data_IF_227155801976
#
_entry.id   IF_227155801976
#
_cell.length_a   1.000
_cell.length_b   1.000
_cell.length_c   1.000
_cell.angle_alpha   90.00
_cell.angle_beta   90.00
_cell.angle_gamma   90.00
#
_symmetry.space_group_name_H-M   'P 1'
#
loop_
_entity.id
_entity.type
_entity.pdbx_description
1 polymer ?
#
# COMPACT_ATOMS: atom_id res chain seq x y z
N UNK A 1 -6.82 20.73 24.51
CA UNK A 1 -7.43 20.62 23.31
C UNK A 1 -6.63 20.29 22.14
N UNK A 2 -6.15 19.15 21.53
CA UNK A 2 -5.35 18.77 20.50
C UNK A 2 -6.54 18.46 19.27
N UNK A 3 -5.99 20.04 18.34
CA UNK A 3 -7.22 20.18 17.21
C UNK A 3 -6.69 19.08 16.38
N UNK A 4 -8.04 18.52 15.74
CA UNK A 4 -8.09 17.38 14.47
C UNK A 4 -7.42 18.09 13.33
N UNK A 5 -6.26 17.53 12.59
CA UNK A 5 -6.19 18.36 11.19
C UNK A 5 -7.12 18.59 10.09
N UNK A 6 -7.01 19.46 9.19
CA UNK A 6 -8.10 20.12 8.45
C UNK A 6 -8.15 19.17 7.35
N UNK A 7 -7.06 18.20 7.06
CA UNK A 7 -6.81 16.91 6.30
C UNK A 7 -7.92 15.45 6.09
N UNK A 8 -7.88 15.44 7.95
CA UNK A 8 -8.62 14.37 8.64
C UNK A 8 -10.40 14.68 8.39
N UNK A 9 -10.71 16.22 8.50
CA UNK A 9 -11.92 16.66 8.53
C UNK A 9 -12.24 16.66 7.17
N UNK A 10 -11.71 17.19 6.44
CA UNK A 10 -11.55 17.10 4.49
C UNK A 10 -12.42 15.86 4.13
N UNK A 11 -11.58 15.09 4.68
CA UNK A 11 -11.61 13.08 3.72
C UNK A 11 -12.31 12.49 4.43
N UNK A 12 -12.95 12.92 5.84
CA UNK A 12 -14.13 12.42 6.34
C UNK A 12 -15.40 12.79 5.81
N UNK A 13 -15.35 14.74 5.78
CA UNK A 13 -16.39 14.67 5.13
C UNK A 13 -16.66 14.27 4.12
N UNK A 14 -15.70 14.18 2.62
CA UNK A 14 -15.91 13.70 1.86
C UNK A 14 -16.46 12.19 1.75
N UNK A 15 -15.95 11.59 2.18
CA UNK A 15 -16.72 10.29 2.64
C UNK A 15 -17.53 10.29 2.73
N UNK A 16 -18.10 10.60 4.03
CA UNK A 16 -19.67 10.59 4.33
C UNK A 16 -20.45 11.30 3.39
N UNK A 17 -20.15 12.27 2.60
CA UNK A 17 -21.18 12.67 1.07
C UNK A 17 -21.34 12.14 0.36
N UNK A 18 -20.46 10.47 0.08
CA UNK A 18 -20.71 9.29 -1.20
C UNK A 18 -21.86 8.31 -0.54
N UNK A 19 -22.51 8.33 -2.04
CA UNK A 19 -23.70 6.99 -0.98
C UNK A 19 -23.12 5.42 -0.98
N UNK A 20 -23.66 4.76 0.00
CA UNK A 20 -23.75 3.61 0.33
C UNK A 20 -23.18 2.69 -0.12
N UNK A 21 -21.96 1.57 -0.95
CA UNK A 21 -21.25 1.16 -1.68
C UNK A 21 -20.51 1.64 -2.73
N UNK A 22 -20.45 3.06 -2.90
CA UNK A 22 -19.37 3.77 -3.25
C UNK A 22 -17.75 3.01 -3.21
N UNK A 23 -17.10 2.59 -4.21
CA UNK A 23 -15.99 2.44 -3.95
C UNK A 23 -14.68 3.26 -3.54
N UNK A 24 -14.85 4.43 -3.60
CA UNK A 24 -14.04 5.58 -3.55
C UNK A 24 -14.18 5.77 -2.17
N UNK A 25 -15.42 6.17 -1.66
CA UNK A 25 -15.82 6.20 -0.86
C UNK A 25 -15.49 5.08 0.51
N UNK A 26 -15.65 3.87 0.18
CA UNK A 26 -15.14 2.88 1.15
C UNK A 26 -13.32 2.80 1.40
N UNK A 27 -13.00 3.24 0.04
CA UNK A 27 -11.74 3.08 0.43
C UNK A 27 -10.92 4.46 1.22
N UNK A 28 -11.53 5.18 1.29
CA UNK A 28 -11.27 6.89 2.25
C UNK A 28 -11.88 6.22 3.47
N UNK A 29 -12.89 5.86 4.04
CA UNK A 29 -13.37 4.82 5.02
C UNK A 29 -12.45 4.13 5.56
N UNK A 30 -12.02 3.35 5.23
CA UNK A 30 -10.83 2.24 5.34
C UNK A 30 -9.53 2.96 5.93
N UNK A 31 -9.38 3.65 5.31
CA UNK A 31 -8.00 4.74 5.75
C UNK A 31 -8.05 5.59 6.46
N UNK A 32 -9.59 5.85 6.94
CA UNK A 32 -9.86 6.57 8.33
C UNK A 32 -9.49 5.92 9.15
N UNK A 33 -10.32 4.83 9.14
CA UNK A 33 -10.61 4.18 10.18
C UNK A 33 -9.37 3.33 10.60
N UNK A 34 -8.27 3.14 9.74
CA UNK A 34 -7.04 2.63 9.98
C UNK A 34 -6.24 3.71 10.73
N UNK A 35 -6.09 4.56 10.54
CA UNK A 35 -5.58 6.20 11.01
C UNK A 35 -6.20 6.67 12.26
N UNK A 36 -7.47 6.24 12.51
CA UNK A 36 -8.12 6.86 13.96
C UNK A 36 -7.89 5.92 15.47
N UNK A 37 -7.47 4.13 14.87
CA UNK A 37 -7.47 2.84 15.56
C UNK A 37 -6.37 3.54 16.60
N UNK A 38 -6.08 2.39 17.12
CA UNK A 38 -4.63 2.71 17.98
C UNK A 38 -3.20 2.84 17.37
N UNK A 39 -2.54 3.63 18.08
CA UNK A 39 -0.91 3.35 17.58
C UNK A 39 0.08 2.36 16.60
N UNK A 40 -0.06 2.43 15.36
CA UNK A 40 0.75 1.02 14.38
C UNK A 40 2.10 0.85 14.36
N UNK A 41 2.89 0.36 15.43
CA UNK A 41 4.14 -0.02 15.67
C UNK A 41 4.75 -1.23 14.95
N UNK A 42 5.66 -0.95 14.43
CA UNK A 42 6.54 -2.14 13.64
C UNK A 42 7.99 -2.05 14.33
N UNK A 43 8.41 -3.11 14.73
CA UNK A 43 9.58 -3.54 14.96
C UNK A 43 10.77 -4.39 14.64
N UNK A 44 12.15 -3.77 14.20
CA UNK A 44 12.76 -4.22 12.85
C UNK A 44 14.56 -4.00 13.68
N UNK A 45 15.04 -5.15 13.34
CA UNK A 45 16.46 -4.59 12.88
C UNK A 45 17.02 -4.57 11.21
N UNK A 46 18.56 -4.63 10.73
CA UNK A 46 18.32 -4.62 9.55
C UNK A 46 18.21 -5.79 9.01
N UNK A 47 18.11 -6.35 9.28
CA UNK A 47 18.56 -8.32 8.75
C UNK A 47 17.11 -8.99 9.50
N UNK A 48 16.25 -8.64 10.44
CA UNK A 48 15.22 -9.49 10.99
C UNK A 48 14.29 -8.62 11.64
N UNK A 49 12.93 -8.89 11.61
CA UNK A 49 11.65 -8.81 12.34
C UNK A 49 12.04 -8.85 14.37
N UNK A 50 11.77 -7.91 14.80
CA UNK A 50 11.88 -7.81 16.31
C UNK A 50 10.84 -8.09 17.03
N UNK A 51 10.21 -9.05 17.79
CA UNK A 51 9.44 -9.31 18.35
C UNK A 51 9.29 -8.15 20.22
N UNK A 52 8.51 -7.49 19.99
CA UNK A 52 7.97 -6.67 21.67
C UNK A 52 6.85 -6.23 21.73
N UNK A 53 6.94 -5.98 22.54
CA UNK A 53 5.44 -4.90 22.69
C UNK A 53 5.47 -3.61 23.11
N UNK A 54 4.70 -2.76 22.41
CA UNK A 54 4.63 -1.16 23.22
C UNK A 54 3.56 -0.90 23.87
N UNK A 55 3.31 -0.65 25.09
CA UNK A 55 1.77 -0.57 25.42
C UNK A 55 0.99 0.39 24.70
N UNK A 56 -0.32 0.00 24.97
CA UNK A 56 -0.88 1.22 24.19
C UNK A 56 -0.93 1.04 22.35
N UNK A 57 -0.16 0.32 21.76
CA UNK A 57 0.14 0.07 20.45
C UNK A 57 0.07 -1.11 20.07
N UNK A 58 -0.60 -0.81 18.33
CA UNK A 58 -1.15 -2.23 17.81
C UNK A 58 0.45 -2.86 17.36
N UNK A 59 0.61 -4.29 17.47
CA UNK A 59 2.16 -4.55 16.83
C UNK A 59 1.85 -5.00 15.38
N UNK A 60 2.81 -4.45 14.32
CA UNK A 60 2.96 -4.77 13.25
C UNK A 60 3.89 -5.71 13.15
N UNK A 61 3.98 -6.99 12.26
CA UNK A 61 5.11 -7.60 11.79
C UNK A 61 5.92 -6.98 10.38
N UNK A 62 7.20 -6.17 10.50
CA UNK A 62 7.68 -5.38 9.83
C UNK A 62 8.83 -6.20 9.61
N UNK A 63 9.41 -6.23 8.82
CA UNK A 63 10.87 -6.03 8.28
C UNK A 63 11.67 -5.28 7.45
N UNK A 64 12.87 -5.02 7.96
CA UNK A 64 13.54 -4.12 6.71
C UNK A 64 14.06 -4.53 5.71
N UNK A 65 14.07 -3.31 4.26
CA UNK A 65 13.38 -2.37 4.33
C UNK A 65 11.81 -2.16 4.61
N UNK A 66 11.19 -1.36 5.70
CA UNK A 66 9.97 -1.00 5.83
C UNK A 66 9.29 -0.25 4.60
N UNK A 67 8.46 -1.49 4.18
CA UNK A 67 7.83 -1.16 2.63
C UNK A 67 5.87 -1.41 3.39
N UNK A 68 4.90 -0.27 3.03
CA UNK A 68 4.20 -0.63 2.81
C UNK A 68 2.97 0.94 4.11
N UNK A 69 2.42 0.93 4.22
CA UNK A 69 1.36 2.13 5.28
C UNK A 69 0.70 1.55 6.29
N UNK A 70 0.87 0.24 6.72
CA UNK A 70 0.08 -0.39 7.51
C UNK A 70 0.78 0.09 9.04
N UNK A 71 1.90 0.58 9.04
CA UNK A 71 2.58 1.59 10.18
C UNK A 71 2.67 2.89 10.45
N UNK A 72 2.53 3.15 11.38
CA UNK A 72 2.77 4.48 11.91
C UNK A 72 4.13 5.27 12.13
N UNK A 73 4.95 4.20 12.96
CA UNK A 73 6.32 4.05 13.56
C UNK A 73 6.79 2.64 13.10
N UNK A 74 7.83 2.94 12.98
CA UNK A 74 8.78 1.93 12.57
C UNK A 74 10.07 2.04 13.59
N UNK A 75 10.34 1.13 14.70
CA UNK A 75 11.94 1.41 15.85
C UNK A 75 12.33 0.05 15.31
N UNK A 76 13.80 0.94 14.83
CA UNK A 76 15.27 0.14 14.18
C UNK A 76 15.85 -0.04 15.19
N UNK A 77 15.79 -0.75 15.48
CA UNK A 77 16.79 -1.34 16.58
C UNK A 77 18.56 -1.66 15.93
N UNK A 78 19.47 -0.81 16.49
CA UNK A 78 20.57 -0.93 15.94
C UNK A 78 21.77 -0.17 17.00
N UNK A 79 22.45 -1.25 17.35
CA UNK A 79 23.86 -0.67 18.21
C UNK A 79 24.89 0.80 17.85
N UNK A 80 24.86 1.38 18.18
CA UNK A 80 25.38 2.37 17.74
C UNK A 80 25.06 3.13 16.63
N UNK A 81 26.15 4.11 15.51
CA UNK A 81 25.23 4.51 14.51
C UNK A 81 24.52 3.69 13.19
N UNK A 82 23.57 4.72 12.70
CA UNK A 82 22.93 3.73 12.13
C UNK A 82 23.41 4.11 10.52
N UNK A 83 24.17 2.94 9.60
CA UNK A 83 24.49 3.24 8.52
C UNK A 83 24.07 3.67 7.62
N UNK A 84 24.79 5.05 7.13
CA UNK A 84 24.26 6.08 6.04
C UNK A 84 22.85 5.47 5.25
N UNK A 85 23.37 4.21 4.15
CA UNK A 85 22.02 3.88 3.79
C UNK A 85 20.82 3.44 4.57
N UNK A 86 21.00 2.94 5.16
CA UNK A 86 19.68 3.20 6.19
C UNK A 86 18.97 4.18 6.78
N UNK A 87 19.62 4.94 7.14
CA UNK A 87 19.49 6.28 7.66
C UNK A 87 18.49 7.09 6.10
N UNK A 88 19.27 6.97 4.61
CA UNK A 88 18.61 7.50 3.70
C UNK A 88 17.24 6.70 3.39
N UNK A 89 17.05 5.74 3.84
CA UNK A 89 15.63 4.91 3.39
C UNK A 89 15.64 5.27 4.52
N UNK A 90 15.36 5.73 5.66
CA UNK A 90 14.65 6.08 6.69
C UNK A 90 13.94 7.50 6.88
N UNK A 91 14.74 8.24 6.00
CA UNK A 91 14.09 9.28 5.64
C UNK A 91 13.13 9.67 4.42
N UNK A 92 13.53 8.83 3.30
CA UNK A 92 12.28 8.71 2.15
C UNK A 92 10.99 8.41 2.23
N UNK A 93 10.67 7.39 3.75
CA UNK A 93 9.84 6.86 3.53
C UNK A 93 8.35 8.12 4.68
N UNK A 94 6.63 7.32 4.05
CA UNK A 94 5.92 8.21 4.53
C UNK A 94 5.65 7.84 6.53
N UNK A 95 6.04 6.54 6.50
CA UNK A 95 6.18 6.26 7.86
C UNK A 95 7.24 7.20 8.98
N UNK A 96 7.07 7.02 10.07
CA UNK A 96 8.08 7.69 11.21
C UNK A 96 9.50 6.49 11.11
N UNK A 97 10.36 7.26 11.17
CA UNK A 97 11.24 5.67 11.97
C UNK A 97 12.30 6.25 12.51
N UNK A 98 12.43 5.93 13.79
CA UNK A 98 12.69 6.12 15.35
C UNK A 98 14.12 4.82 15.17
N UNK A 99 15.40 5.65 16.08
CA UNK A 99 16.51 4.94 15.31
C UNK A 99 16.72 4.59 17.24
N UNK A 100 16.53 3.36 17.67
CA UNK A 100 16.66 2.75 19.15
C UNK A 100 17.81 2.03 18.94
N UNK A 101 18.64 1.76 20.31
CA UNK A 101 19.90 0.98 20.60
C UNK A 101 19.66 -0.21 20.95
N UNK A 102 18.84 -0.75 21.72
CA UNK A 102 18.53 -1.61 22.33
C UNK A 102 16.66 -2.30 22.23
N UNK A 103 16.11 -3.65 22.81
CA UNK A 103 15.14 -3.94 22.98
C UNK A 103 14.26 -3.30 23.97
N UNK A 104 14.83 -3.34 25.02
CA UNK A 104 14.40 -2.36 26.36
C UNK A 104 13.90 -1.13 26.19
N UNK A 105 14.37 -0.21 25.25
CA UNK A 105 14.10 1.23 24.84
C UNK A 105 13.47 0.41 23.40
N UNK A 106 13.48 0.07 22.71
CA UNK A 106 11.62 -0.50 22.03
C UNK A 106 10.69 -0.79 23.21
N UNK A 107 10.40 -1.13 24.07
CA UNK A 107 9.27 -2.09 24.75
C UNK A 107 8.97 -0.68 26.15
N UNK A 108 10.01 0.05 25.69
CA UNK A 108 9.69 1.46 26.54
C UNK A 108 8.99 3.00 26.36
N UNK A 109 8.89 2.28 25.15
CA UNK A 109 8.86 3.33 23.77
C UNK A 109 7.24 4.11 24.00
N UNK A 110 7.27 5.12 24.16
CA UNK A 110 5.87 5.82 23.74
C UNK A 110 5.89 7.29 22.93
N UNK A 111 4.94 7.25 22.35
CA UNK A 111 4.35 7.83 21.29
C UNK A 111 3.22 9.20 21.82
N UNK A 112 3.40 10.38 21.67
CA UNK A 112 2.87 11.37 22.11
C UNK A 112 1.71 11.89 21.28
N UNK A 113 0.32 11.90 21.37
CA UNK A 113 -0.53 12.33 20.82
C UNK A 113 -0.68 13.15 19.58
N UNK A 114 0.22 14.40 19.67
CA UNK A 114 0.72 15.69 18.74
C UNK A 114 1.81 15.16 17.83
N UNK A 115 2.50 14.26 18.23
CA UNK A 115 3.55 13.60 17.22
C UNK A 115 3.13 12.34 16.05
N UNK A 116 1.96 11.79 17.29
CA UNK A 116 1.67 10.59 16.14
C UNK A 116 0.09 11.40 15.03
N UNK A 117 -0.63 12.27 15.54
CA UNK A 117 -1.74 13.34 14.74
C UNK A 117 -0.70 13.55 13.45
N UNK A 118 0.48 14.31 13.63
CA UNK A 118 1.43 14.62 12.11
C UNK A 118 1.74 13.41 11.53
N UNK A 119 2.05 12.08 11.77
CA UNK A 119 2.51 11.33 10.97
C UNK A 119 1.44 10.49 10.48
N UNK A 120 0.58 10.90 11.66
CA UNK A 120 -1.06 10.20 10.49
C UNK A 120 -1.36 11.53 9.51
N UNK A 121 -1.39 12.80 9.62
CA UNK A 121 -1.87 13.73 8.61
C UNK A 121 -0.78 13.42 7.30
N UNK A 122 0.55 13.21 7.70
CA UNK A 122 1.62 12.59 6.56
C UNK A 122 0.60 11.35 5.65
N UNK A 123 0.56 10.63 6.65
CA UNK A 123 -0.06 9.11 6.16
C UNK A 123 -1.52 8.89 5.43
N UNK A 124 -2.11 9.90 6.17
CA UNK A 124 -3.57 10.43 5.20
C UNK A 124 -3.12 10.88 3.50
N UNK A 125 -2.36 12.08 3.55
CA UNK A 125 -1.83 12.75 2.59
C UNK A 125 -1.27 11.52 1.46
N UNK A 126 -0.27 10.65 1.92
CA UNK A 126 0.60 9.60 0.76
C UNK A 126 -0.80 8.76 0.37
N UNK A 127 -2.00 8.48 1.02
CA UNK A 127 -2.23 7.38 1.01
C UNK A 127 -3.69 7.88 -0.27
N UNK A 128 -4.26 9.04 0.27
CA UNK A 128 -4.92 9.90 -0.86
C UNK A 128 -4.26 9.98 -2.18
N UNK A 129 -3.28 10.30 -1.80
CA UNK A 129 -2.36 10.33 -3.10
C UNK A 129 -2.29 8.80 -3.68
N UNK A 130 -2.08 8.16 -3.36
CA UNK A 130 -2.26 6.53 -3.58
C UNK A 130 -3.32 6.16 -4.72
N UNK A 131 -4.25 6.46 -3.99
CA UNK A 131 -5.82 6.45 -3.88
C UNK A 131 -6.56 7.39 -5.43
N UNK A 132 -5.91 8.34 -5.58
CA UNK A 132 -6.13 9.16 -6.67
C UNK A 132 -5.71 9.06 -7.72
N UNK A 133 -4.57 8.05 -7.66
CA UNK A 133 -4.07 7.17 -9.22
C UNK A 133 -5.49 6.54 -9.89
N UNK A 134 -5.93 5.82 -8.67
CA UNK A 134 -7.29 4.73 -8.71
C UNK A 134 -8.40 5.24 -9.02
N UNK A 135 -9.06 6.54 -8.10
CA UNK A 135 -9.91 7.45 -8.10
C UNK A 135 -9.86 8.61 -8.24
N UNK A 136 -9.76 9.34 -9.67
CA UNK A 136 -9.53 10.21 -10.23
C UNK A 136 -10.24 11.62 -9.24
N UNK A 137 -11.44 11.60 -8.88
CA UNK A 137 -12.17 11.91 -7.77
C UNK A 137 -11.63 12.50 -6.71
N UNK A 138 -10.50 11.96 -6.18
CA UNK A 138 -10.15 12.04 -5.08
C UNK A 138 -8.66 13.30 -5.05
N UNK A 139 -8.35 13.88 -6.45
CA UNK A 139 -7.25 14.79 -6.30
C UNK A 139 -7.39 15.83 -5.69
N UNK A 140 -8.64 16.01 -5.55
CA UNK A 140 -9.00 17.85 -4.92
C UNK A 140 -8.73 17.45 -3.19
N UNK A 141 -8.71 15.96 -2.94
CA UNK A 141 -8.33 16.41 -1.36
C UNK A 141 -6.44 15.54 -1.19
N UNK A 142 -5.88 14.98 -1.98
CA UNK A 142 -4.78 14.73 -2.42
C UNK A 142 -3.35 15.81 -2.28
N UNK A 143 -3.41 16.85 -1.44
CA UNK A 143 -2.42 17.83 -1.30
C UNK A 143 -1.08 17.18 -1.48
N UNK A 144 -0.07 18.07 -1.89
CA UNK A 144 1.32 17.73 -1.71
C UNK A 144 2.09 16.92 -0.41
N UNK A 145 2.52 16.23 -0.38
CA UNK A 145 3.15 15.27 0.96
C UNK A 145 3.87 16.37 1.73
N UNK A 146 4.17 17.25 2.81
CA UNK A 146 4.99 17.94 3.55
C UNK A 146 6.25 16.97 3.75
N UNK A 147 7.40 17.33 3.11
CA UNK A 147 8.61 16.60 3.13
C UNK A 147 8.64 16.94 4.90
N UNK A 148 9.39 15.86 5.35
CA UNK A 148 9.83 15.62 7.28
C UNK A 148 10.65 16.95 7.22
N UNK A 149 9.80 17.80 8.13
CA UNK A 149 10.15 19.12 8.80
C UNK A 149 11.50 18.71 9.69
N UNK A 150 12.76 18.92 9.25
CA UNK A 150 14.06 19.33 9.53
C UNK A 150 15.15 17.80 10.03
N UNK A 151 15.59 17.33 8.59
CA UNK A 151 16.58 17.00 8.10
C UNK A 151 17.92 17.75 9.02
N UNK A 152 18.13 17.35 9.50
CA UNK A 152 19.85 18.16 10.28
C UNK A 152 21.08 17.79 9.09
N UNK A 153 21.88 19.01 9.17
CA UNK A 153 22.72 18.98 7.74
C UNK A 153 23.48 17.68 7.94
N UNK A 154 23.73 17.85 5.73
CA UNK A 154 23.78 16.15 5.65
C UNK A 154 25.22 16.18 6.02
N UNK A 155 25.60 14.38 6.63
CA UNK A 155 26.50 14.10 6.85
C UNK A 155 27.33 13.61 5.28
N UNK A 156 28.83 13.96 5.39
CA UNK A 156 29.62 14.13 3.83
C UNK A 156 30.94 13.93 4.24
N UNK A 157 31.42 12.60 3.33
CA UNK A 157 32.15 12.28 3.45
C UNK A 157 33.23 12.65 2.01
N UNK A 158 34.50 13.57 2.28
CA UNK A 158 35.41 13.50 1.19
C UNK A 158 36.30 12.83 0.68
N UNK A 159 36.30 12.08 -0.81
CA UNK A 159 37.34 11.16 -0.97
C UNK A 159 38.37 11.81 -2.17
N UNK A 160 39.46 11.30 -2.60
CA UNK A 160 39.85 11.61 -3.80
C UNK A 160 41.46 11.24 -3.51
N UNK A 161 42.53 10.97 -4.51
CA UNK A 161 43.42 10.56 -4.32
C UNK A 161 44.86 11.94 -3.93
N UNK A 162 44.03 12.87 -4.04
CA UNK A 162 45.13 14.06 -3.37
C UNK A 162 44.73 14.39 -2.41
N UNK A 163 45.18 14.72 -0.77
CA UNK A 163 44.83 14.66 0.54
C UNK A 163 44.98 16.26 0.67
N UNK A 164 45.59 16.82 -0.15
CA UNK A 164 45.94 18.16 0.15
C UNK A 164 44.73 19.08 -0.69
N UNK A 165 44.16 18.71 -1.75
CA UNK A 165 42.99 18.88 -2.06
C UNK A 165 41.77 18.56 -1.35
N UNK A 166 41.64 17.02 -0.97
CA UNK A 166 40.67 16.80 -0.32
C UNK A 166 40.24 17.54 0.72
N UNK A 167 41.85 17.92 1.94
CA UNK A 167 41.85 18.97 2.82
C UNK A 167 40.93 20.10 2.82
N UNK A 168 41.43 20.97 1.50
CA UNK A 168 40.55 22.35 1.28
C UNK A 168 39.24 21.87 1.06
N UNK A 169 38.80 20.96 0.16
CA UNK A 169 37.50 20.55 -0.11
C UNK A 169 36.75 20.54 1.21
N UNK A 170 37.18 19.76 1.77
CA UNK A 170 36.67 19.32 3.42
C UNK A 170 36.87 20.83 4.50
N UNK A 171 37.17 21.48 4.46
CA UNK A 171 37.28 23.17 5.26
C UNK A 171 36.02 23.61 4.34
N UNK A 172 36.05 23.78 3.14
CA UNK A 172 34.96 24.84 2.14
C UNK A 172 33.31 24.42 2.41
N UNK A 173 33.07 22.62 2.83
CA UNK A 173 32.17 21.97 3.36
C UNK A 173 31.76 22.48 4.47
N UNK A 174 32.42 22.12 5.79
CA UNK A 174 32.71 22.23 6.99
C UNK A 174 32.27 23.53 7.46
N UNK A 175 31.80 24.46 6.66
CA UNK A 175 31.21 26.15 7.29
C UNK A 175 29.76 25.70 7.23
N UNK A 176 28.83 24.41 6.53
CA UNK A 176 27.60 24.11 6.05
C UNK A 176 27.15 23.04 6.27
N UNK A 177 27.76 21.84 6.44
CA UNK A 177 27.59 20.07 6.38
C UNK A 177 28.41 19.73 6.99
N UNK A 178 28.10 18.82 8.05
CA UNK A 178 29.01 17.48 8.57
C UNK A 178 29.73 17.03 7.93
N UNK A 179 30.93 17.28 8.18
CA UNK A 179 31.96 16.58 7.36
C UNK A 179 33.00 15.19 8.12
N UNK A 180 32.20 13.53 7.67
CA UNK A 180 32.46 13.00 8.56
C UNK A 180 33.67 12.26 7.84
N UNK A 181 34.64 10.80 8.27
CA UNK A 181 35.20 10.45 7.90
C UNK A 181 35.34 8.92 7.53
N UNK A 182 34.18 8.56 7.07
CA UNK A 182 33.60 6.58 5.83
C UNK A 182 32.47 6.19 6.47
N UNK A 183 32.49 6.13 7.11
CA UNK A 183 31.02 4.83 7.53
C UNK A 183 29.06 5.28 7.29
N UNK A 184 28.90 6.59 7.98
CA UNK A 184 28.25 7.27 8.19
C UNK A 184 27.67 8.22 7.40
N UNK A 185 28.41 8.45 6.15
CA UNK A 185 28.07 9.67 5.44
C UNK A 185 26.66 9.32 4.79
N UNK A 186 26.03 10.36 4.47
CA UNK A 186 24.77 10.65 3.79
C UNK A 186 24.98 10.84 2.19
N UNK A 187 26.25 11.36 2.07
CA UNK A 187 27.17 12.15 0.34
C UNK A 187 28.32 12.09 0.21
N UNK A 188 28.68 11.25 -0.45
CA UNK A 188 30.05 11.31 -0.80
C UNK A 188 30.53 12.26 -1.56
N UNK A 189 31.70 13.10 -1.24
CA UNK A 189 31.94 13.93 -2.16
C UNK A 189 33.77 13.83 -2.67
N UNK A 190 33.73 13.16 -4.18
CA UNK A 190 34.61 13.11 -4.51
C UNK A 190 35.62 13.95 -5.30
N UNK A 191 36.75 14.71 -5.24
CA UNK A 191 37.81 15.59 -5.73
C UNK A 191 39.20 14.72 -6.43
N UNK A 192 38.93 15.10 -7.72
CA UNK A 192 40.19 14.55 -8.32
C UNK A 192 41.51 14.52 -7.68
N UNK A 193 42.50 13.96 -8.72
CA UNK A 193 44.28 14.58 -8.34
C UNK A 193 43.99 15.37 -9.70
N UNK A 194 46.10 15.96 -9.15
CA UNK A 194 46.40 16.98 -10.70
C UNK A 194 45.48 16.43 -12.25
N UNK A 195 45.65 15.27 -12.25
CA UNK A 195 45.23 14.68 -13.95
C UNK A 195 43.42 14.29 -14.30
N UNK A 196 43.07 14.37 -13.05
CA UNK A 196 41.10 14.31 -13.01
C UNK A 196 41.20 12.56 -12.11
N UNK A 197 40.50 11.91 -12.47
CA UNK A 197 40.40 10.54 -12.37
C UNK A 197 40.51 9.80 -13.29
N UNK A 198 41.26 8.73 -12.68
CA UNK A 198 42.54 7.53 -13.45
C UNK A 198 41.45 6.36 -12.88
N UNK A 199 41.99 5.66 -13.62
CA UNK A 199 40.87 3.94 -13.88
C UNK A 199 41.62 3.31 -12.34
N UNK A 200 42.97 3.46 -12.23
CA UNK A 200 42.66 3.33 -10.32
C UNK A 200 42.06 4.04 -9.13
N UNK A 201 41.19 5.07 -9.34
CA UNK A 201 40.47 5.43 -8.64
C UNK A 201 39.03 5.02 -8.88
N UNK A 202 38.74 4.02 -9.61
CA UNK A 202 37.28 3.29 -9.90
C UNK A 202 36.96 2.69 -8.80
N UNK A 203 38.08 1.59 -8.00
CA UNK A 203 37.84 0.54 -6.74
C UNK A 203 37.14 1.71 -6.00
N UNK A 204 37.64 2.62 -5.48
CA UNK A 204 37.24 3.50 -4.31
C UNK A 204 35.81 4.23 -4.79
N UNK A 205 35.70 4.60 -5.86
CA UNK A 205 34.61 5.60 -6.28
C UNK A 205 33.60 4.93 -6.15
N UNK A 206 33.44 3.26 -6.31
CA UNK A 206 32.71 2.20 -6.75
C UNK A 206 32.43 1.76 -5.59
N UNK A 207 33.20 1.48 -4.56
CA UNK A 207 32.88 1.06 -3.13
C UNK A 207 32.51 2.21 -2.58
N UNK A 208 33.02 3.64 -2.34
CA UNK A 208 31.67 4.65 -1.70
C UNK A 208 30.98 4.61 -1.82
N UNK A 209 30.77 4.56 -3.52
CA UNK A 209 28.74 4.43 -4.32
C UNK A 209 28.04 3.09 -3.43
N UNK A 210 28.86 1.73 -3.16
CA UNK A 210 28.62 1.02 -2.76
C UNK A 210 28.02 1.15 -1.75
N UNK A 211 28.48 1.96 -0.70
CA UNK A 211 28.08 2.40 0.78
C UNK A 211 27.09 3.25 1.29
N UNK A 212 27.25 4.58 0.20
CA UNK A 212 26.28 5.52 -0.09
C UNK A 212 25.13 5.58 -0.73
N UNK A 213 25.30 5.26 -1.74
CA UNK A 213 24.58 5.06 -3.01
C UNK A 213 24.20 7.08 -3.48
N UNK A 214 25.03 7.81 -2.91
CA UNK A 214 25.14 9.17 -3.61
C UNK A 214 26.38 10.30 -3.62
N UNK A 215 27.07 10.01 -4.49
CA UNK A 215 28.33 10.26 -5.01
C UNK A 215 28.00 11.90 -6.03
N UNK A 216 28.76 12.87 -5.32
CA UNK A 216 28.82 14.53 -5.73
C UNK A 216 29.99 14.09 -6.48
N UNK A 217 30.94 14.45 -7.44
CA UNK A 217 31.89 14.21 -8.53
C UNK A 217 32.60 16.11 -8.94
N UNK A 218 33.62 16.68 -8.61
CA UNK A 218 34.15 17.69 -9.07
C UNK A 218 34.54 17.19 -10.08
N UNK A 219 34.76 16.50 -11.24
CA UNK A 219 35.43 15.87 -12.47
C UNK A 219 34.84 15.08 -13.57
N UNK A 220 35.01 14.39 -14.54
CA UNK A 220 34.12 14.10 -15.33
C UNK A 220 35.18 12.37 -14.88
N UNK A 221 34.01 11.65 -14.20
CA UNK A 221 34.35 9.74 -13.84
C UNK A 221 34.70 9.01 -15.26
N UNK A 222 35.75 8.11 -15.15
CA UNK A 222 35.93 7.29 -16.47
C UNK A 222 34.23 6.50 -16.42
N UNK A 223 34.60 6.38 -17.54
CA UNK A 223 33.24 5.45 -18.20
C UNK A 223 33.00 4.10 -17.41
N UNK A 224 32.07 3.82 -17.54
CA UNK A 224 31.09 2.95 -16.73
C UNK A 224 31.17 2.92 -15.06
N UNK A 225 32.15 3.85 -14.69
CA UNK A 225 31.83 4.15 -13.19
C UNK A 225 31.39 5.26 -12.44
N UNK A 226 30.46 4.46 -11.37
CA UNK A 226 29.08 5.14 -10.95
C UNK A 226 28.13 5.96 -11.52
N UNK A 227 27.68 5.19 -12.59
CA UNK A 227 27.11 6.10 -13.72
C UNK A 227 25.98 7.15 -13.07
N UNK A 228 25.27 6.76 -11.95
CA UNK A 228 23.96 8.36 -11.34
C UNK A 228 25.15 9.37 -10.33
N UNK A 229 26.35 9.34 -10.45
CA UNK A 229 27.27 10.07 -10.15
C UNK A 229 26.90 11.41 -10.47
N UNK A 230 26.51 12.34 -9.17
CA UNK A 230 26.25 13.95 -10.01
C UNK A 230 27.07 15.23 -9.87
N UNK A 231 27.49 15.53 -11.19
CA UNK A 231 28.42 16.90 -10.93
C UNK A 231 28.48 17.76 -10.29
N UNK A 232 29.12 18.49 -9.18
CA UNK A 232 28.74 19.81 -8.73
C UNK A 232 28.13 20.81 -9.30
N UNK A 233 28.40 21.22 -10.18
CA UNK A 233 28.89 22.49 -10.51
C UNK A 233 28.73 23.64 -9.93
N UNK A 234 28.60 24.80 -9.97
CA UNK A 234 29.24 26.15 -9.66
C UNK A 234 28.67 25.98 -8.23
N UNK A 235 28.12 25.48 -7.60
CA UNK A 235 27.88 25.61 -6.55
C UNK A 235 27.89 24.12 -5.34
N UNK A 236 28.98 23.73 -5.35
CA UNK A 236 29.04 22.29 -4.78
C UNK A 236 28.45 22.09 -3.01
N UNK A 237 27.70 23.50 -2.48
CA UNK A 237 27.07 22.68 -0.93
C UNK A 237 25.61 22.71 -1.63
N UNK A 238 25.28 23.88 -2.47
CA UNK A 238 24.00 23.55 -2.78
C UNK A 238 23.62 22.40 -3.43
N UNK A 239 24.49 22.06 -3.98
CA UNK A 239 24.25 20.35 -5.01
C UNK A 239 24.40 19.47 -3.82
N UNK A 240 25.23 19.55 -2.57
CA UNK A 240 25.16 18.43 -1.95
C UNK A 240 24.29 18.15 -1.24
N UNK A 241 23.26 19.64 -0.70
CA UNK A 241 22.34 19.36 0.21
C UNK A 241 21.23 18.98 -1.02
N UNK A 242 20.90 19.34 -2.17
CA UNK A 242 20.17 18.90 -3.05
C UNK A 242 20.52 17.07 -3.29
N UNK A 243 21.07 16.78 -3.61
CA UNK A 243 21.66 15.46 -3.50
C UNK A 243 21.52 14.79 -2.61
N UNK A 244 21.70 15.07 -0.88
CA UNK A 244 20.92 14.46 -0.10
C UNK A 244 19.56 14.36 0.59
N UNK A 245 19.10 14.94 -0.34
CA UNK A 245 17.68 14.85 -0.38
C UNK A 245 16.86 13.77 -1.13
N UNK A 246 17.93 13.41 -2.44
CA UNK A 246 17.31 12.84 -3.39
C UNK A 246 17.19 10.69 -2.54
N UNK A 247 16.14 10.17 -3.00
CA UNK A 247 17.20 8.48 -3.21
C UNK A 247 18.22 8.30 -2.88
N UNK A 248 18.76 6.92 -2.37
CA UNK A 248 20.29 6.63 -2.63
C UNK A 248 20.02 5.86 -3.77
N UNK A 249 21.12 5.94 -4.67
CA UNK A 249 20.94 5.20 -5.81
C UNK A 249 20.73 3.94 -5.17
N UNK A 250 20.17 3.42 -5.83
CA UNK A 250 19.73 2.03 -4.87
C UNK A 250 19.80 0.52 -6.79
N UNK A 251 21.45 0.07 -6.26
CA UNK A 251 20.77 -1.25 -7.32
C UNK A 251 19.28 -2.10 -6.43
N UNK A 252 18.17 -1.49 -6.84
CA UNK A 252 17.05 -2.48 -6.47
C UNK A 252 17.44 -4.08 -6.75
N UNK A 253 17.97 -4.74 -5.75
CA UNK A 253 17.78 -5.96 -6.10
C UNK A 253 17.07 -6.67 -6.65
N UNK A 254 17.12 -7.54 -7.49
CA UNK A 254 15.93 -8.02 -8.64
C UNK A 254 15.52 -9.02 -7.40
N UNK A 255 13.67 -8.20 -7.83
CA UNK A 255 13.25 -9.01 -6.64
C UNK A 255 12.87 -10.21 -7.45
N UNK A 256 13.39 -11.74 -6.75
CA UNK A 256 13.18 -13.07 -7.32
C UNK A 256 11.57 -12.77 -7.66
N UNK A 257 11.04 -14.22 -9.20
CA UNK A 257 9.40 -13.59 -9.82
C UNK A 257 8.81 -14.26 -8.63
N UNK A 258 9.24 -15.42 -8.04
CA UNK A 258 8.57 -16.34 -6.76
C UNK A 258 7.41 -15.11 -6.08
N UNK A 259 8.77 -14.21 -5.50
CA UNK A 259 8.26 -13.42 -4.58
C UNK A 259 6.86 -12.29 -5.12
N UNK A 260 6.70 -11.97 -6.65
CA UNK A 260 6.08 -11.44 -7.40
C UNK A 260 4.65 -12.48 -7.46
N UNK A 261 4.68 -13.64 -8.01
CA UNK A 261 3.68 -14.48 -7.76
C UNK A 261 3.62 -14.66 -6.51
N UNK A 262 3.86 -14.92 -5.25
CA UNK A 262 3.31 -14.69 -3.66
C UNK A 262 2.13 -13.68 -3.43
N UNK A 263 3.07 -12.49 -4.04
CA UNK A 263 2.11 -10.76 -4.08
C UNK A 263 1.41 -11.00 -4.84
N UNK A 264 0.97 -11.33 -5.93
CA UNK A 264 0.16 -11.56 -7.14
C UNK A 264 -1.32 -12.44 -6.17
N UNK A 265 -0.54 -13.85 -5.74
CA UNK A 265 -1.69 -14.81 -5.16
C UNK A 265 -2.32 -14.56 -3.74
N UNK A 266 -1.44 -13.34 -2.86
CA UNK A 266 -1.93 -12.72 -2.15
C UNK A 266 -2.80 -12.11 -1.83
N UNK A 267 -2.58 -11.23 -3.10
CA UNK A 267 -3.97 -9.90 -3.70
C UNK A 267 -5.07 -10.44 -4.66
N UNK A 268 -4.82 -11.63 -5.24
CA UNK A 268 -5.91 -12.12 -5.31
C UNK A 268 -6.68 -13.18 -4.02
N UNK A 269 -5.97 -13.99 -3.11
CA UNK A 269 -6.70 -14.18 -2.30
C UNK A 269 -7.49 -13.66 -1.03
N UNK A 270 -6.89 -12.38 -1.19
CA UNK A 270 -7.40 -10.91 -0.42
C UNK A 270 -9.01 -10.68 -1.25
N UNK A 271 -8.56 -9.90 -2.42
CA UNK A 271 -9.20 -9.71 -3.22
C UNK A 271 -10.99 -11.11 -3.37
N UNK A 272 -10.71 -12.24 -3.32
CA UNK A 272 -11.22 -13.47 -3.24
C UNK A 272 -12.22 -13.55 -1.98
N UNK A 273 -11.33 -13.25 -0.71
CA UNK A 273 -12.14 -13.07 0.26
C UNK A 273 -12.85 -11.57 0.54
N UNK A 274 -12.80 -10.85 -0.42
CA UNK A 274 -13.75 -9.72 0.08
C UNK A 274 -15.01 -9.57 -0.82
N UNK A 275 -14.83 -10.24 -1.86
CA UNK A 275 -16.14 -10.99 -2.64
C UNK A 275 -16.92 -11.30 -2.56
N UNK A 276 -16.11 -12.56 -1.45
CA UNK A 276 -16.87 -13.67 -0.90
C UNK A 276 -18.11 -12.90 0.21
N UNK A 277 -17.18 -11.92 0.90
CA UNK A 277 -17.97 -11.34 2.05
C UNK A 277 -19.12 -10.33 2.02
N UNK A 278 -18.82 -9.64 0.47
CA UNK A 278 -20.10 -8.85 -0.16
C UNK A 278 -21.20 -9.90 -0.89
N UNK A 279 -20.71 -10.55 -1.50
CA UNK A 279 -22.11 -11.63 -1.67
C UNK A 279 -22.49 -12.54 -0.73
N UNK A 280 -21.76 -12.27 0.18
CA UNK A 280 -22.24 -13.67 1.46
C UNK A 280 -23.76 -12.04 1.90
N UNK A 281 -22.77 -10.68 2.66
CA UNK A 281 -24.12 -9.85 3.15
C UNK A 281 -24.87 -9.49 2.11
N UNK A 282 -25.00 -9.55 0.48
CA UNK A 282 -26.26 -9.46 0.01
C UNK A 282 -27.10 -10.46 -0.13
N UNK A 283 -26.57 -11.95 0.38
CA UNK A 283 -27.60 -13.09 0.32
C UNK A 283 -27.83 -12.94 1.86
N UNK A 284 -27.78 -12.19 2.93
CA UNK A 284 -28.20 -12.43 4.63
C UNK A 284 -29.14 -11.17 4.42
N UNK A 285 -28.55 -10.18 3.51
CA UNK A 285 -29.90 -8.78 3.25
C UNK A 285 -30.84 -9.21 2.39
N UNK A 286 -31.13 -10.58 1.51
CA UNK A 286 -31.77 -10.68 0.80
C UNK A 286 -32.28 -9.67 -0.92
N UNK A 287 -30.98 -8.95 -0.54
CA UNK A 287 -30.51 -7.92 -2.20
C UNK A 287 -30.20 -8.66 -3.59
N UNK A 288 -31.16 -9.24 -3.85
CA UNK A 288 -31.57 -9.88 -5.07
C UNK A 288 -30.75 -8.93 -6.45
N UNK A 289 -31.30 -7.41 -6.45
CA UNK A 289 -31.29 -6.39 -7.26
C UNK A 289 -29.57 -6.14 -7.39
N UNK A 290 -29.55 -5.70 -6.22
CA UNK A 290 -27.83 -5.36 -5.66
C UNK A 290 -26.84 -6.65 -6.31
N UNK A 291 -27.49 -7.90 -6.25
CA UNK A 291 -26.81 -8.91 -6.10
C UNK A 291 -26.18 -8.80 -7.77
N UNK A 292 -27.28 -8.59 -8.67
CA UNK A 292 -27.26 -8.61 -10.07
C UNK A 292 -26.62 -7.25 -10.50
N UNK A 293 -26.59 -6.23 -10.06
CA UNK A 293 -26.33 -4.72 -10.61
C UNK A 293 -24.60 -4.98 -9.75
N UNK A 294 -24.08 -5.72 -8.84
CA UNK A 294 -22.72 -6.30 -8.76
C UNK A 294 -22.12 -7.49 -9.84
N UNK A 295 -22.85 -8.43 -10.09
CA UNK A 295 -22.56 -9.63 -10.98
C UNK A 295 -22.43 -8.65 -12.27
N UNK A 296 -23.46 -7.89 -13.40
CA UNK A 296 -22.76 -6.97 -14.55
C UNK A 296 -22.15 -6.20 -14.22
N UNK A 297 -21.76 -5.46 -13.09
CA UNK A 297 -20.56 -4.74 -13.46
C UNK A 297 -18.95 -5.07 -13.08
N UNK A 298 -19.05 -7.27 -13.07
CA UNK A 298 -18.02 -7.83 -12.45
C UNK A 298 -17.81 -8.65 -13.92
N UNK A 299 -18.87 -8.40 -15.09
CA UNK A 299 -18.79 -9.26 -15.80
C UNK A 299 -19.35 -10.26 -15.92
N UNK A 300 -20.52 -11.08 -14.82
CA UNK A 300 -20.78 -12.02 -14.23
C UNK A 300 -22.39 -12.29 -14.85
N UNK A 301 -22.36 -13.50 -15.68
CA UNK A 301 -23.95 -13.78 -15.91
C UNK A 301 -24.72 -14.30 -14.88
N UNK A 302 -25.92 -14.21 -14.53
CA UNK A 302 -26.22 -15.15 -13.68
C UNK A 302 -27.94 -15.44 -14.08
N UNK A 303 -28.28 -16.66 -13.14
CA UNK A 303 -29.48 -17.44 -14.00
C UNK A 303 -31.04 -16.08 -13.42
N UNK A 304 -31.91 -16.16 -14.60
CA UNK A 304 -32.85 -15.49 -14.58
C UNK A 304 -33.44 -15.36 -13.12
N UNK A 305 -34.32 -14.49 -12.99
CA UNK A 305 -35.36 -14.53 -11.55
C UNK A 305 -35.90 -15.44 -11.51
N UNK A 306 -36.21 -16.02 -10.34
CA UNK A 306 -37.69 -16.73 -9.48
C UNK A 306 -38.97 -16.15 -10.27
N UNK A 307 -39.39 -16.16 -11.25
CA UNK A 307 -40.80 -16.16 -11.42
C UNK A 307 -41.67 -17.29 -11.43
N UNK A 308 -43.03 -16.50 -10.50
CA UNK A 308 -43.73 -17.82 -10.73
C UNK A 308 -43.87 -18.03 -12.26
N UNK A 309 -44.61 -19.50 -12.39
CA UNK A 309 -44.82 -19.47 -13.95
C UNK A 309 -46.70 -19.73 -13.77
N UNK A 310 -46.65 -19.80 -15.17
CA UNK A 310 -48.29 -20.03 -15.27
C UNK A 310 -48.75 -21.23 -14.49
N UNK A 311 -48.14 -22.43 -15.29
CA UNK A 311 -48.09 -23.43 -14.72
C UNK A 311 -48.02 -24.07 -13.25
N UNK A 312 -47.33 -22.60 -12.85
CA UNK A 312 -47.34 -23.23 -10.86
C UNK A 312 -49.09 -22.50 -10.56
N UNK A 313 -49.37 -21.56 -10.94
CA UNK A 313 -50.39 -20.40 -10.82
C UNK A 313 -51.54 -21.86 -11.63
N UNK A 314 -51.61 -22.10 -12.44
CA UNK A 314 -52.67 -23.31 -13.03
C UNK A 314 -52.98 -24.29 -12.11
N UNK A 315 -51.74 -25.16 -11.32
CA UNK A 315 -51.51 -26.00 -10.61
C UNK A 315 -52.26 -25.45 -9.10
N UNK A 316 -51.41 -24.30 -8.72
CA UNK A 316 -52.79 -24.05 -7.54
C UNK A 316 -53.92 -23.71 -7.27
N UNK A 317 -54.24 -22.81 -8.74
CA UNK A 317 -55.81 -22.70 -9.00
C UNK A 317 -56.85 -24.17 -9.44
N UNK A 318 -56.10 -25.28 -9.76
CA UNK A 318 -56.58 -26.53 -9.89
C UNK A 318 -57.10 -27.64 -8.84
N UNK A 319 -55.53 -27.35 -7.54
CA UNK A 319 -56.36 -27.36 -6.69
C UNK A 319 -57.42 -26.61 -5.61
N UNK A 320 -57.11 -25.10 -5.42
CA UNK A 320 -58.45 -24.57 -5.26
C UNK A 320 -59.59 -24.72 -5.98
N UNK A 321 -59.81 -24.73 -7.14
CA UNK A 321 -61.05 -25.60 -8.16
C UNK A 321 -61.87 -27.11 -7.44
N UNK A 322 -60.66 -27.80 -7.49
CA UNK A 322 -60.55 -29.59 -6.64
C UNK A 322 -61.41 -29.51 -5.44
N UNK A 323 -60.87 -28.49 -4.52
CA UNK A 323 -61.46 -28.16 -3.11
C UNK A 323 -63.16 -27.47 -3.46
N UNK A 324 -63.00 -27.09 -4.15
CA UNK A 324 -64.56 -26.26 -3.66
C UNK A 324 -65.18 -26.80 -4.43
N UNK A 325 -65.06 -27.59 -5.77
CA UNK A 325 -66.11 -28.73 -5.91
C UNK A 325 -66.78 -29.96 -5.43
N UNK A 326 -65.64 -30.15 -4.23
CA UNK A 326 -65.79 -30.97 -2.90
C UNK A 326 -66.26 -30.74 -2.01
N UNK A 327 -66.32 -29.56 -1.47
CA UNK A 327 -66.80 -28.93 -0.47
C UNK A 327 -66.80 -27.55 -0.45
N UNK A 328 -68.40 -26.81 -1.45
CA UNK A 328 -68.05 -25.08 -1.18
C UNK A 328 -67.76 -24.50 -0.44
N UNK A 329 -68.40 -24.79 0.84
CA UNK A 329 -68.32 -24.20 1.86
C UNK A 329 -67.18 -23.80 2.42
N UNK A 330 -65.49 -24.42 1.88
CA UNK A 330 -64.37 -24.49 1.77
C UNK A 330 -63.62 -23.75 0.93
N UNK A 331 -64.11 -22.22 0.23
CA UNK A 331 -63.88 -21.91 0.01
C UNK A 331 -62.63 -20.60 0.10
N UNK A 332 -62.89 -20.27 1.90
CA UNK A 332 -61.99 -19.70 2.56
C UNK A 332 -60.67 -20.26 2.74
N UNK A 333 -60.70 -21.40 2.92
CA UNK A 333 -59.86 -22.74 3.22
C UNK A 333 -58.96 -22.71 1.85
N UNK A 334 -59.71 -22.91 1.05
CA UNK A 334 -59.18 -22.99 0.00
C UNK A 334 -58.22 -21.64 -0.86
N UNK A 335 -58.48 -20.75 -0.77
CA UNK A 335 -57.92 -19.41 -0.86
C UNK A 335 -56.54 -19.42 -0.44
N UNK A 336 -56.45 -19.58 1.48
CA UNK A 336 -55.87 -19.63 1.94
C UNK A 336 -54.52 -20.57 1.66
N UNK A 337 -55.09 -21.52 1.30
CA UNK A 337 -54.07 -22.63 1.08
C UNK A 337 -53.21 -22.94 -0.33
N UNK A 338 -53.94 -21.72 -1.37
CA UNK A 338 -53.64 -20.91 -2.40
C UNK A 338 -52.29 -20.37 -2.12
N UNK A 339 -52.49 -19.16 -1.45
CA UNK A 339 -51.10 -17.88 -0.93
C UNK A 339 -50.76 -18.92 -0.44
N UNK A 340 -50.77 -19.84 0.45
CA UNK A 340 -49.53 -20.55 1.38
C UNK A 340 -48.75 -21.31 0.57
N UNK A 341 -49.07 -21.56 -0.55
CA UNK A 341 -48.71 -22.59 -1.22
C UNK A 341 -48.03 -21.79 -2.79
N UNK A 342 -48.55 -20.83 -2.71
CA UNK A 342 -47.84 -19.69 -3.59
C UNK A 342 -46.34 -19.23 -2.53
N UNK A 343 -47.12 -19.34 -1.55
CA UNK A 343 -45.59 -18.31 -0.82
C UNK A 343 -44.27 -19.01 -0.67
N UNK A 344 -44.61 -20.54 -0.32
CA UNK A 344 -43.86 -22.05 0.02
C UNK A 344 -43.26 -21.81 -1.01
N UNK A 345 -43.93 -21.93 -2.55
CA UNK A 345 -43.28 -22.41 -3.63
C UNK A 345 -42.06 -20.97 -4.13
N UNK A 346 -42.46 -19.58 -3.96
CA UNK A 346 -41.60 -18.73 -4.15
C UNK A 346 -40.37 -18.92 -3.50
N UNK A 347 -40.35 -18.98 -1.85
CA UNK A 347 -39.99 -18.99 -1.11
C UNK A 347 -38.40 -20.16 -1.18
N UNK A 348 -38.78 -21.29 -1.52
CA UNK A 348 -38.34 -22.38 -2.25
C UNK A 348 -37.46 -21.94 -3.59
N UNK A 349 -38.12 -21.49 -4.87
CA UNK A 349 -37.43 -21.01 -6.05
C UNK A 349 -36.34 -20.03 -5.44
N UNK A 350 -36.39 -18.73 -4.34
CA UNK A 350 -35.65 -17.68 -4.32
C UNK A 350 -34.22 -18.39 -3.37
N UNK A 351 -34.73 -19.53 -2.70
CA UNK A 351 -33.72 -20.30 -1.92
C UNK A 351 -32.72 -20.85 -2.76
N UNK A 352 -33.44 -21.33 -3.94
CA UNK A 352 -32.55 -22.61 -5.04
C UNK A 352 -31.79 -21.77 -5.59
N UNK A 353 -32.28 -20.25 -6.12
CA UNK A 353 -31.98 -19.45 -7.07
C UNK A 353 -30.68 -18.21 -6.00
N UNK A 354 -30.60 -18.72 -4.81
CA UNK A 354 -29.32 -18.03 -3.53
C UNK A 354 -28.30 -19.13 -3.94
N UNK A 355 -28.77 -20.38 -4.06
CA UNK A 355 -28.07 -21.77 -3.83
C UNK A 355 -27.03 -22.20 -5.47
N UNK A 356 -27.82 -21.78 -6.21
CA UNK A 356 -26.95 -21.28 -7.63
C UNK A 356 -26.45 -20.58 -7.89
N UNK A 357 -26.31 -19.03 -7.41
CA UNK A 357 -26.00 -18.13 -7.93
C UNK A 357 -24.24 -17.98 -7.39
N UNK A 358 -23.64 -18.74 -6.09
CA UNK A 358 -22.14 -18.89 -5.92
C UNK A 358 -22.05 -19.96 -7.23
N UNK A 359 -22.39 -20.70 -7.66
CA UNK A 359 -22.11 -21.86 -8.88
C UNK A 359 -22.17 -21.01 -10.36
N UNK A 360 -22.93 -20.04 -10.51
CA UNK A 360 -23.02 -19.07 -11.32
C UNK A 360 -22.11 -18.18 -11.64
N UNK A 361 -21.16 -17.80 -10.11
CA UNK A 361 -20.11 -16.66 -10.08
C UNK A 361 -18.73 -17.45 -10.32
N UNK A 362 -18.78 -18.52 -10.46
CA UNK A 362 -17.82 -19.40 -10.53
C UNK A 362 -16.43 -18.98 -9.75
N UNK A 363 -17.00 -19.25 -8.78
CA UNK A 363 -14.94 -18.75 -7.47
C UNK A 363 -14.47 -19.98 -7.65
N UNK A 364 -13.76 -20.59 -9.22
CA UNK A 364 -13.12 -21.15 -9.33
C UNK A 364 -11.86 -21.06 -9.30
N UNK A 365 -11.25 -21.57 -8.44
CA UNK A 365 -9.50 -21.23 -8.35
C UNK A 365 -8.88 -21.24 -9.38
N UNK A 366 -9.35 -22.50 -10.33
CA UNK A 366 -7.92 -22.84 -11.26
C UNK A 366 -8.73 -21.96 -12.88
N UNK A 367 -9.67 -21.39 -13.25
CA UNK A 367 -10.00 -20.92 -14.90
C UNK A 367 -8.97 -19.11 -14.87
N UNK A 368 -8.30 -19.15 -15.97
CA UNK A 368 -7.64 -18.03 -16.26
C UNK A 368 -8.35 -17.53 -17.47
N UNK A 369 -9.47 -16.87 -16.91
CA UNK A 369 -9.84 -15.28 -17.72
C UNK A 369 -11.32 -15.15 -17.59
N UNK A 370 -12.22 -14.01 -17.74
CA UNK A 370 -12.45 -12.89 -18.42
C UNK A 370 -11.87 -11.35 -17.92
N UNK A 371 -11.61 -10.18 -18.35
CA UNK A 371 -12.24 -9.21 -19.98
C UNK A 371 -13.09 -8.49 -19.04
N UNK A 372 -12.79 -7.50 -18.98
CA UNK A 372 -11.82 -6.56 -19.15
C UNK A 372 -11.76 -4.69 -18.63
N UNK A 373 -10.70 -5.05 -17.40
CA UNK A 373 -10.91 -3.72 -16.44
C UNK A 373 -9.02 -3.98 -16.30
N UNK A 374 -7.97 -3.30 -16.66
CA UNK A 374 -6.74 -3.35 -16.20
C UNK A 374 -6.84 -2.97 -15.49
N UNK A 375 -6.59 -4.02 -14.12
CA UNK A 375 -6.19 -3.50 -12.45
C UNK A 375 -4.95 -4.33 -12.41
N UNK A 376 -4.58 -3.50 -10.83
CA UNK A 376 -3.02 -4.29 -10.44
C UNK A 376 -2.36 -5.29 -10.78
N UNK A 377 -3.62 -6.27 -10.82
CA UNK A 377 -3.21 -8.17 -11.24
C UNK A 377 -2.64 -8.14 -12.55
N UNK A 378 -3.15 -7.30 -13.75
CA UNK A 378 -2.30 -7.56 -14.42
C UNK A 378 -1.29 -6.76 -15.12
N UNK A 379 -0.88 -5.46 -14.08
CA UNK A 379 0.11 -4.88 -14.33
C UNK A 379 1.55 -5.86 -13.80
N UNK A 380 1.08 -6.24 -12.41
CA UNK A 380 1.86 -7.62 -11.65
C UNK A 380 2.29 -8.45 -12.30
N UNK A 381 0.61 -8.97 -13.50
CA UNK A 381 1.38 -10.45 -13.97
C UNK A 381 2.58 -9.88 -15.02
N UNK A 382 2.30 -8.85 -15.61
CA UNK A 382 3.14 -8.24 -17.05
C UNK A 382 4.07 -8.08 -16.67
N UNK A 383 4.09 -7.92 -15.55
CA UNK A 383 6.00 -7.99 -14.74
C UNK A 383 6.50 -9.11 -14.72
N UNK A 384 5.79 -10.21 -14.04
CA UNK A 384 6.47 -11.76 -14.01
C UNK A 384 6.10 -12.32 -15.36
N UNK A 385 5.86 -11.80 -16.51
CA UNK A 385 6.09 -12.01 -17.76
C UNK A 385 7.30 -11.43 -18.72
N UNK A 386 7.33 -10.13 -18.13
CA UNK A 386 8.53 -9.82 -18.76
C UNK A 386 9.87 -9.91 -18.02
N UNK A 387 10.17 -10.48 -17.25
CA UNK A 387 11.06 -11.09 -16.31
C UNK A 387 11.48 -12.52 -16.53
N UNK A 388 10.12 -12.99 -17.46
CA UNK A 388 10.57 -14.53 -17.90
C UNK A 388 11.35 -14.57 -19.37
N UNK A 389 11.17 -13.22 -20.07
CA UNK A 389 11.62 -13.28 -21.12
C UNK A 389 13.24 -12.84 -21.34
N UNK A 390 13.94 -12.97 -20.28
CA UNK A 390 15.21 -12.19 -19.97
C UNK A 390 16.58 -13.33 -20.02
N UNK A 391 15.78 -15.08 -20.11
CA UNK A 391 17.12 -15.91 -19.86
C UNK A 391 16.86 -16.54 -21.62
#
# INVERSE_FOLDING_TARGET
>A
MVDVPENFRAAAAWAEGRAFGDMAGMAVREVLNELTGPPRIGVCTVDAPVRVTVPGARMVHTHWPAVGSGTDVVLLIHAGEVPGRVRSRMRAGPQEFIHIEDKEQAENYTIGVAQLLRIRERLLTCELRALAVRFPELSGLAADPALPPDLGAPRVVVIGPDADRVAEVRAVLAAQVEVVTSADADVVVAVPGGRGFLLVDAPTLQDAWRRVGRLVTLSPLPEGVCPQAVPAGWDLVDTVRRVAHQPAGWDLPAVPDARWAQAVEKMERRWHRERHLQVREMRLAGDRRGMREWATRHGYVLPAEPVLTATDLATGSGWMLGMCILRPDALPLGVVALILYLVQRRRRMVARWWDTVPHALELDTTSARPGTGGGPVRWLRGQVNRAGWGR
#
